data_IF_658931787747
#
_entry.id   IF_658931787747
#
_cell.length_a   1.000
_cell.length_b   1.000
_cell.length_c   1.000
_cell.angle_alpha   90.00
_cell.angle_beta   90.00
_cell.angle_gamma   90.00
#
_symmetry.space_group_name_H-M   'P 1'
#
loop_
_entity.id
_entity.type
_entity.pdbx_description
1 polymer ?
#
# COMPACT_ATOMS: atom_id res chain seq x y z
N UNK A 1 -17.71 -6.05 3.50
CA UNK A 1 -17.34 -5.63 3.23
C UNK A 1 -18.70 -4.78 2.29
N UNK A 2 -18.52 -6.09 0.90
CA UNK A 2 -19.70 -5.71 -0.10
C UNK A 2 -21.43 -5.47 0.48
N UNK A 3 -21.32 -6.68 1.58
CA UNK A 3 -22.95 -6.47 2.32
C UNK A 3 -23.09 -5.21 3.02
N UNK A 4 -22.64 -4.74 3.54
CA UNK A 4 -22.41 -3.94 4.65
C UNK A 4 -22.59 -2.64 3.74
N UNK A 5 -21.53 -2.44 2.01
CA UNK A 5 -22.29 -1.29 1.14
C UNK A 5 -23.38 -1.20 0.64
N UNK A 6 -23.88 -2.59 0.67
CA UNK A 6 -25.38 -3.09 0.08
C UNK A 6 -26.23 -2.20 0.73
N UNK A 7 -26.26 -2.26 2.25
CA UNK A 7 -26.76 -1.95 3.16
C UNK A 7 -27.22 -0.61 3.47
N UNK A 8 -25.89 -0.20 3.39
CA UNK A 8 -26.05 1.57 3.33
C UNK A 8 -26.70 2.64 2.17
N UNK A 9 -26.38 1.51 1.32
CA UNK A 9 -27.25 2.01 -0.13
C UNK A 9 -28.73 1.67 -0.03
N UNK A 10 -29.10 0.60 0.51
CA UNK A 10 -30.37 0.41 0.64
C UNK A 10 -31.21 1.50 1.73
N UNK A 11 -30.35 1.94 2.57
CA UNK A 11 -30.89 2.72 3.37
C UNK A 11 -30.51 4.21 3.35
N UNK A 12 -30.00 4.58 1.94
CA UNK A 12 -29.95 5.70 1.55
C UNK A 12 -28.98 6.17 2.02
N UNK A 13 -27.92 5.97 3.02
CA UNK A 13 -26.71 6.08 3.67
C UNK A 13 -25.60 6.54 3.38
N UNK A 14 -25.12 7.50 3.44
CA UNK A 14 -23.44 8.09 2.41
C UNK A 14 -22.63 7.53 2.61
N UNK A 15 -21.57 6.79 2.04
CA UNK A 15 -20.49 6.12 2.08
C UNK A 15 -19.18 6.55 0.99
N UNK A 16 -17.70 6.13 2.28
CA UNK A 16 -17.09 6.44 1.19
C UNK A 16 -16.68 5.42 -0.13
N UNK A 17 -16.10 6.02 -0.86
CA UNK A 17 -15.78 4.98 -1.86
C UNK A 17 -15.13 4.17 -1.64
N UNK A 18 -14.99 2.96 -1.98
CA UNK A 18 -14.65 1.51 -1.47
C UNK A 18 -13.50 1.24 -2.20
N UNK A 19 -12.22 0.83 -1.53
CA UNK A 19 -10.89 0.93 -2.55
C UNK A 19 -10.12 -0.40 -1.69
N UNK A 20 -10.47 -1.97 -2.39
CA UNK A 20 -10.39 -3.35 -1.43
C UNK A 20 -9.00 -3.42 -1.76
N UNK A 21 -7.72 -3.52 -1.03
CA UNK A 21 -6.53 -3.46 -1.10
C UNK A 21 -6.05 -4.75 -0.55
N UNK A 22 -4.99 -5.26 -1.52
CA UNK A 22 -4.98 -6.91 -1.55
C UNK A 22 -3.53 -6.75 -0.74
N UNK A 23 -3.05 -7.44 0.44
CA UNK A 23 -1.66 -7.39 1.03
C UNK A 23 -0.86 -8.47 0.74
N UNK A 24 0.69 -8.02 0.81
CA UNK A 24 1.61 -9.35 0.67
C UNK A 24 1.60 -9.62 -0.58
N UNK A 25 1.19 -8.99 -1.50
CA UNK A 25 1.44 -9.48 -3.29
C UNK A 25 2.88 -9.24 -3.01
N UNK A 26 3.15 -10.15 -4.30
CA UNK A 26 4.70 -10.35 -5.28
C UNK A 26 4.52 -10.34 -6.46
N UNK A 27 3.82 -11.22 -7.11
CA UNK A 27 3.81 -11.52 -8.28
C UNK A 27 2.13 -10.96 -9.10
N UNK A 28 2.04 -10.73 -10.59
CA UNK A 28 1.08 -10.42 -11.17
C UNK A 28 0.13 -11.82 -10.94
N UNK A 29 0.22 -13.23 -10.87
CA UNK A 29 -0.68 -13.91 -10.42
C UNK A 29 -1.33 -13.84 -9.58
N UNK A 30 -0.85 -13.89 -8.45
CA UNK A 30 -1.46 -13.54 -7.36
C UNK A 30 -2.15 -12.05 -7.29
N UNK A 31 -2.20 -11.04 -7.76
CA UNK A 31 -3.16 -10.17 -8.04
C UNK A 31 -4.56 -10.34 -8.94
N UNK A 32 -3.70 -10.74 -9.83
CA UNK A 32 -5.13 -11.33 -10.57
C UNK A 32 -6.15 -12.30 -10.30
N UNK A 33 -5.83 -13.21 -9.52
CA UNK A 33 -6.42 -14.10 -8.77
C UNK A 33 -7.44 -13.90 -7.79
N UNK A 34 -6.80 -12.77 -6.90
CA UNK A 34 -7.40 -12.02 -5.97
C UNK A 34 -8.14 -11.47 -6.37
N UNK A 35 -7.96 -10.35 -7.58
CA UNK A 35 -8.89 -8.91 -8.06
C UNK A 35 -10.21 -10.10 -8.45
N UNK A 36 -10.16 -11.39 -9.21
CA UNK A 36 -10.74 -11.74 -9.65
C UNK A 36 -11.86 -12.83 -8.66
N UNK A 37 -11.27 -12.80 -7.73
CA UNK A 37 -12.17 -13.16 -6.37
C UNK A 37 -12.65 -12.40 -5.23
N UNK A 38 -12.13 -11.04 -5.92
CA UNK A 38 -12.70 -9.50 -5.11
C UNK A 38 -14.24 -9.67 -5.96
N UNK A 39 -14.00 -9.33 -7.46
CA UNK A 39 -14.98 -9.03 -7.96
C UNK A 39 -16.04 -10.16 -8.04
N UNK A 40 -16.01 -11.15 -8.13
CA UNK A 40 -16.84 -12.37 -7.98
C UNK A 40 -17.40 -12.47 -7.05
N UNK A 41 -16.92 -12.05 -5.77
CA UNK A 41 -17.87 -11.95 -4.45
C UNK A 41 -18.65 -10.90 -4.84
N UNK A 42 -17.73 -9.55 -5.33
CA UNK A 42 -18.92 -8.06 -5.52
C UNK A 42 -20.46 -8.60 -6.03
N UNK A 43 -19.87 -8.98 -7.69
CA UNK A 43 -21.01 -9.78 -8.45
C UNK A 43 -22.40 -10.48 -7.95
N UNK A 44 -21.66 -11.32 -6.83
CA UNK A 44 -22.52 -12.50 -5.95
C UNK A 44 -23.38 -11.40 -5.31
N UNK A 45 -22.91 -10.61 -4.72
CA UNK A 45 -23.27 -9.21 -3.76
C UNK A 45 -24.43 -8.95 -4.16
N UNK A 46 -24.06 -8.16 -5.05
CA UNK A 46 -24.84 -6.66 -6.26
C UNK A 46 -25.89 -7.90 -6.79
N UNK A 47 -26.15 -9.06 -7.16
CA UNK A 47 -27.21 -9.79 -7.81
C UNK A 47 -28.20 -9.91 -6.22
N UNK A 48 -27.52 -10.70 -5.10
CA UNK A 48 -28.64 -10.85 -4.25
C UNK A 48 -29.05 -9.76 -3.98
N UNK A 49 -28.79 -8.66 -3.68
CA UNK A 49 -29.26 -7.02 -3.20
C UNK A 49 -29.98 -6.13 -3.76
N UNK A 50 -30.02 -6.68 -5.67
CA UNK A 50 -30.30 -6.21 -6.48
C UNK A 50 -29.55 -4.29 -6.40
N UNK A 51 -28.58 -4.38 -6.16
CA UNK A 51 -27.91 -3.17 -6.03
C UNK A 51 -27.14 -3.26 -6.87
N UNK A 52 -25.80 -1.82 -7.38
CA UNK A 52 -24.47 -1.45 -8.06
C UNK A 52 -23.58 -0.91 -7.18
N UNK A 53 -22.58 -1.37 -6.83
CA UNK A 53 -21.49 -1.15 -5.99
C UNK A 53 -20.37 -0.74 -6.85
N UNK A 54 -19.94 0.68 -7.24
CA UNK A 54 -18.31 0.62 -7.74
C UNK A 54 -16.93 0.75 -6.40
N UNK A 55 -16.20 0.53 -6.97
CA UNK A 55 -15.19 -0.19 -6.10
C UNK A 55 -14.00 -0.15 -7.11
N UNK A 56 -12.65 0.23 -6.79
CA UNK A 56 -11.08 -0.27 -7.08
C UNK A 56 -10.65 -1.18 -6.30
N UNK A 57 -10.01 -2.02 -6.85
CA UNK A 57 -8.90 -3.08 -6.64
C UNK A 57 -7.25 -2.77 -6.77
N UNK A 58 -6.78 -3.02 -5.52
CA UNK A 58 -5.30 -2.37 -5.81
C UNK A 58 -4.38 -2.90 -4.79
N UNK A 59 -3.61 -3.26 -4.48
CA UNK A 59 -2.89 -3.70 -3.68
C UNK A 59 -1.62 -2.70 -2.91
N UNK A 60 -1.12 -3.59 -1.73
CA UNK A 60 0.07 -2.96 -0.81
C UNK A 60 1.41 -3.35 -1.53
N UNK A 61 2.06 -2.23 -1.71
CA UNK A 61 3.40 -2.44 -2.25
C UNK A 61 4.23 -2.61 -1.10
N UNK A 62 4.66 -4.12 -0.77
CA UNK A 62 5.38 -4.23 0.43
C UNK A 62 6.60 -5.24 0.63
N UNK A 63 6.92 -5.77 -0.72
CA UNK A 63 8.30 -6.50 -0.38
C UNK A 63 8.82 -5.87 -1.73
N UNK A 64 10.09 -6.07 -1.62
CA UNK A 64 11.38 -5.47 -2.53
C UNK A 64 10.78 -6.29 -4.10
N UNK A 65 10.80 -7.66 -4.04
CA UNK A 65 10.14 -7.88 -5.53
C UNK A 65 9.11 -7.58 -5.82
N UNK A 66 8.04 -7.10 -5.68
CA UNK A 66 6.64 -6.03 -5.80
C UNK A 66 7.18 -4.70 -6.16
N UNK A 67 8.01 -4.38 -5.58
CA UNK A 67 8.37 -2.96 -5.88
C UNK A 67 8.95 -2.96 -7.39
N UNK A 68 10.28 -4.13 -7.69
CA UNK A 68 11.18 -3.97 -8.51
C UNK A 68 9.83 -4.77 -9.72
N UNK A 69 9.00 -4.97 -9.66
CA UNK A 69 8.04 -5.91 -10.68
C UNK A 69 6.49 -5.26 -10.41
N UNK A 70 6.91 -4.22 -10.14
CA UNK A 70 5.50 -3.29 -10.37
C UNK A 70 4.86 -2.96 -11.79
N UNK A 71 5.17 -3.15 -12.64
CA UNK A 71 5.06 -2.97 -14.05
C UNK A 71 3.98 -4.19 -14.38
N UNK A 72 4.01 -5.25 -13.72
CA UNK A 72 3.33 -6.53 -13.98
C UNK A 72 2.06 -6.79 -13.00
N UNK A 73 2.74 -6.46 -11.89
CA UNK A 73 1.32 -5.78 -10.98
C UNK A 73 0.43 -4.83 -11.22
N UNK A 74 0.86 -3.89 -11.68
CA UNK A 74 0.18 -2.76 -12.24
C UNK A 74 -0.55 -2.77 -13.69
N UNK A 75 -0.70 -4.26 -14.23
CA UNK A 75 -1.65 -4.62 -15.14
C UNK A 75 -3.04 -5.26 -14.68
N UNK A 76 -3.10 -5.18 -13.52
CA UNK A 76 -4.00 -5.94 -12.66
C UNK A 76 -4.72 -4.52 -11.32
N UNK A 77 -3.84 -4.12 -10.81
CA UNK A 77 -4.04 -3.23 -9.70
C UNK A 77 -4.64 -1.82 -10.52
N UNK A 78 -5.33 -0.98 -9.29
CA UNK A 78 -6.09 0.45 -9.79
C UNK A 78 -4.99 1.58 -9.06
N UNK A 79 -4.60 0.47 -8.05
CA UNK A 79 -3.71 1.31 -7.27
C UNK A 79 -3.09 0.81 -6.44
N UNK A 80 -1.63 1.85 -6.11
CA UNK A 80 -0.46 1.35 -4.77
C UNK A 80 -0.44 1.95 -3.75
N UNK A 81 -0.71 1.36 -2.88
CA UNK A 81 -0.61 1.68 -1.48
C UNK A 81 1.09 1.12 -0.82
N UNK A 82 1.67 1.76 -0.27
CA UNK A 82 3.21 1.27 -0.09
C UNK A 82 3.11 1.30 1.39
N UNK A 83 3.15 -0.39 1.36
CA UNK A 83 3.36 -0.64 3.01
C UNK A 83 4.62 -0.44 3.78
N UNK A 84 5.31 0.41 4.03
CA UNK A 84 6.42 0.99 4.42
C UNK A 84 7.18 -0.09 5.87
N UNK A 85 6.21 -0.12 6.67
CA UNK A 85 6.53 -1.22 7.58
C UNK A 85 7.39 -2.18 7.43
N UNK A 86 6.63 -3.29 6.08
CA UNK A 86 7.04 -4.80 5.91
C UNK A 86 7.57 -4.21 4.85
N UNK A 87 7.54 -3.11 3.95
CA UNK A 87 9.16 -2.97 2.85
C UNK A 87 10.29 -2.54 3.57
N UNK A 88 10.16 -2.07 4.57
CA UNK A 88 11.52 -2.07 5.36
C UNK A 88 12.00 -3.30 6.24
N UNK A 89 10.96 -3.83 7.11
CA UNK A 89 11.59 -5.01 7.61
C UNK A 89 12.17 -6.18 6.66
N UNK A 90 11.18 -6.07 5.05
CA UNK A 90 11.73 -6.81 3.98
C UNK A 90 13.39 -6.76 3.29
N UNK A 91 13.56 -5.25 2.76
CA UNK A 91 14.84 -4.87 2.57
C UNK A 91 16.08 -4.91 3.21
N UNK A 92 15.89 -4.66 4.60
CA UNK A 92 16.86 -4.63 5.23
C UNK A 92 16.69 -6.09 6.00
N UNK A 93 15.76 -7.11 5.73
CA UNK A 93 15.61 -8.54 6.83
C UNK A 93 15.75 -8.65 8.31
N UNK A 94 15.41 -7.38 8.39
CA UNK A 94 15.06 -6.95 10.22
C UNK A 94 14.08 -7.40 10.49
N UNK A 95 12.91 -8.27 11.21
CA UNK A 95 11.95 -8.03 12.20
C UNK A 95 11.85 -6.82 12.96
N UNK A 96 10.92 -5.83 12.84
CA UNK A 96 10.37 -5.00 13.57
C UNK A 96 10.35 -5.06 15.16
N UNK A 97 9.43 -6.09 15.24
CA UNK A 97 9.55 -6.79 16.85
C UNK A 97 10.79 -7.27 17.40
N UNK A 98 11.95 -7.63 16.76
CA UNK A 98 13.10 -7.84 17.51
C UNK A 98 14.29 -6.52 17.02
N UNK A 99 14.34 -5.76 16.77
CA UNK A 99 14.79 -4.71 16.04
C UNK A 99 15.46 -3.95 17.46
N UNK A 100 14.57 -3.65 18.47
CA UNK A 100 14.71 -2.80 19.74
C UNK A 100 15.97 -3.54 20.46
N UNK A 101 16.01 -5.04 20.03
CA UNK A 101 17.37 -5.84 21.21
C UNK A 101 18.69 -5.31 20.28
N UNK A 102 18.54 -4.54 19.19
CA UNK A 102 20.34 -4.31 18.60
C UNK A 102 20.35 -2.86 18.11
N UNK A 103 19.01 -2.47 17.54
CA UNK A 103 18.72 -0.99 16.91
C UNK A 103 19.74 0.26 17.21
N UNK A 104 19.66 0.00 18.70
CA UNK A 104 20.37 1.37 19.70
C UNK A 104 21.70 0.82 19.25
N UNK A 105 22.36 -0.40 19.18
CA UNK A 105 23.51 0.02 19.17
C UNK A 105 24.27 0.69 17.92
N UNK A 106 23.42 0.08 16.70
CA UNK A 106 23.77 -0.08 15.02
C UNK A 106 23.64 2.16 15.00
N UNK A 107 22.94 2.86 15.64
CA UNK A 107 22.50 4.00 16.11
C UNK A 107 23.87 4.61 16.63
N UNK A 108 23.91 4.45 17.95
CA UNK A 108 25.81 4.52 19.03
C UNK A 108 26.54 4.82 17.99
N UNK A 109 26.72 3.39 17.41
CA UNK A 109 27.78 3.03 16.79
C UNK A 109 28.08 3.18 14.90
N UNK A 110 27.17 4.59 14.85
CA UNK A 110 26.51 5.62 13.36
C UNK A 110 26.33 4.27 12.11
N UNK A 111 26.01 3.49 12.66
CA UNK A 111 25.75 2.55 11.10
C UNK A 111 24.52 2.65 10.59
N UNK A 112 23.52 3.23 11.69
CA UNK A 112 21.93 3.86 10.69
C UNK A 112 22.56 5.02 11.85
N UNK A 113 22.11 6.17 10.73
CA UNK A 113 22.17 7.38 10.81
C UNK A 113 20.90 8.03 11.57
N UNK A 114 19.64 7.01 11.28
CA UNK A 114 18.20 7.29 12.12
C UNK A 114 17.73 5.76 12.06
N UNK A 115 16.65 5.42 13.20
CA UNK A 115 15.79 4.44 13.08
C UNK A 115 15.31 3.94 11.60
N UNK A 116 15.67 2.93 10.73
CA UNK A 116 14.52 3.02 9.39
C UNK A 116 13.28 3.03 9.74
N UNK A 117 12.81 2.47 11.19
CA UNK A 117 11.05 2.44 10.88
C UNK A 117 10.48 4.00 11.42
N UNK A 118 11.09 4.98 11.69
CA UNK A 118 11.07 5.83 12.19
C UNK A 118 10.51 7.09 10.83
N UNK A 119 11.80 6.97 9.80
CA UNK A 119 12.07 7.80 9.00
C UNK A 119 12.48 6.75 7.71
N UNK A 120 11.88 6.93 6.87
CA UNK A 120 12.30 5.94 5.39
C UNK A 120 13.59 6.07 4.83
N UNK A 121 14.39 5.08 5.04
CA UNK A 121 15.42 4.70 4.31
C UNK A 121 15.61 5.01 3.25
N UNK A 122 16.72 4.97 2.52
CA UNK A 122 17.17 5.71 1.07
C UNK A 122 17.14 4.60 0.28
N UNK A 123 17.38 3.56 0.88
CA UNK A 123 17.47 2.33 0.15
C UNK A 123 15.77 1.72 -0.22
N UNK A 124 14.88 1.95 0.33
CA UNK A 124 13.69 2.11 0.64
C UNK A 124 13.15 2.64 -0.35
N UNK A 125 13.70 4.29 0.32
CA UNK A 125 12.78 5.27 -1.13
C UNK A 125 13.05 4.74 -2.75
N UNK A 126 14.35 4.17 -3.09
CA UNK A 126 14.79 3.81 -3.92
C UNK A 126 13.40 2.75 -4.90
N UNK A 127 13.20 1.88 -3.58
CA UNK A 127 12.34 0.76 -4.28
C UNK A 127 11.07 1.19 -4.45
N UNK A 128 10.85 2.19 -3.64
CA UNK A 128 9.19 3.30 -3.78
C UNK A 128 9.56 4.04 -5.49
N UNK A 129 10.58 4.78 -5.85
CA UNK A 129 10.79 5.17 -6.71
C UNK A 129 10.93 4.31 -7.82
N UNK A 130 11.30 3.00 -8.13
CA UNK A 130 11.00 2.11 -8.80
C UNK A 130 9.40 1.33 -9.21
N UNK A 131 9.16 1.01 -8.32
CA UNK A 131 7.74 0.88 -8.19
C UNK A 131 6.79 2.37 -8.54
N UNK A 132 6.99 3.25 -8.39
CA UNK A 132 6.13 4.53 -8.95
C UNK A 132 6.29 4.73 -10.55
N UNK A 133 7.63 4.47 -10.82
CA UNK A 133 8.13 4.94 -11.81
C UNK A 133 7.21 3.56 -13.32
N UNK A 134 7.50 2.17 -12.68
CA UNK A 134 7.20 1.06 -13.17
C UNK A 134 5.43 0.93 -13.37
N UNK A 135 5.24 1.33 -12.08
CA UNK A 135 3.86 1.70 -11.65
C UNK A 135 2.86 2.39 -12.81
N UNK A 136 3.21 3.56 -12.84
CA UNK A 136 3.27 4.74 -14.17
C UNK A 136 3.29 4.37 -15.21
N UNK A 137 4.36 3.80 -15.98
CA UNK A 137 4.95 3.25 -17.06
C UNK A 137 3.56 2.54 -17.79
N UNK A 138 3.40 1.48 -16.71
CA UNK A 138 1.77 0.18 -17.19
C UNK A 138 0.43 1.09 -17.36
N UNK A 139 0.66 2.09 -16.17
CA UNK A 139 -1.07 2.39 -16.32
C UNK A 139 -0.79 4.07 -15.58
N UNK A 140 -0.96 4.63 -16.40
CA UNK A 140 -1.14 6.00 -16.24
C UNK A 140 -1.37 6.61 -15.24
N UNK A 141 -2.80 6.32 -14.74
CA UNK A 141 -3.75 6.93 -14.30
C UNK A 141 -3.98 6.20 -12.63
N UNK A 142 -2.54 5.41 -12.51
CA UNK A 142 -2.30 4.88 -11.44
C UNK A 142 -2.41 5.45 -9.57
N UNK A 143 -3.39 5.03 -8.84
CA UNK A 143 -3.71 6.14 -8.07
C UNK A 143 -1.84 5.25 -7.07
N UNK A 144 -1.67 6.39 -6.40
CA UNK A 144 -0.61 6.12 -5.60
C UNK A 144 -0.54 6.69 -4.06
N UNK A 145 -0.36 5.97 -2.74
CA UNK A 145 -0.18 6.18 -1.74
C UNK A 145 0.37 5.52 -0.65
N UNK A 146 0.65 6.48 0.45
CA UNK A 146 1.49 5.28 1.24
C UNK A 146 0.65 5.31 2.63
N UNK A 147 0.93 3.56 3.01
CA UNK A 147 0.76 3.79 4.31
C UNK A 147 1.68 3.16 5.49
N UNK A 148 1.67 2.99 6.94
CA UNK A 148 2.76 2.83 7.59
C UNK A 148 3.02 4.21 8.46
N UNK A 149 3.47 3.50 9.14
CA UNK A 149 4.33 4.29 10.50
C UNK A 149 4.79 5.98 9.83
N UNK A 150 5.75 5.34 8.83
CA UNK A 150 6.29 6.89 7.95
C UNK A 150 5.46 7.63 7.56
N UNK A 151 3.91 7.48 7.65
CA UNK A 151 2.59 8.04 6.67
C UNK A 151 2.53 9.12 8.17
N UNK A 152 3.13 9.20 9.28
CA UNK A 152 3.55 10.48 10.30
C UNK A 152 4.84 11.41 10.41
N UNK A 153 5.55 10.51 9.55
CA UNK A 153 6.79 11.00 10.13
C UNK A 153 7.11 12.60 8.23
N UNK A 154 7.17 13.34 9.00
CA UNK A 154 7.31 14.70 8.20
C UNK A 154 8.05 14.94 6.55
N UNK A 155 9.76 13.86 7.22
CA UNK A 155 10.68 13.65 6.33
C UNK A 155 10.51 12.82 4.95
N UNK A 156 9.47 11.53 5.56
CA UNK A 156 9.15 10.75 4.81
C UNK A 156 7.76 11.24 3.82
N UNK A 157 6.93 12.47 4.58
CA UNK A 157 5.79 12.73 3.58
C UNK A 157 6.05 13.68 2.59
N UNK A 158 7.26 14.52 2.86
CA UNK A 158 7.82 15.23 2.15
C UNK A 158 8.66 14.80 0.74
N UNK A 159 9.42 12.94 0.84
CA UNK A 159 9.76 12.57 -0.09
C UNK A 159 8.72 11.99 -0.92
N UNK A 160 7.25 10.98 -0.34
CA UNK A 160 6.50 11.04 -0.58
C UNK A 160 5.47 12.25 -1.85
N UNK A 161 5.69 13.32 -1.11
CA UNK A 161 5.12 14.44 -2.08
C UNK A 161 5.93 14.69 -3.31
N UNK A 162 7.27 14.78 -2.92
CA UNK A 162 8.17 14.78 -4.50
C UNK A 162 8.17 13.78 -5.33
N UNK A 163 8.07 12.72 -4.74
CA UNK A 163 7.62 11.52 -5.79
C UNK A 163 6.38 11.64 -6.13
N UNK A 164 5.46 12.30 -6.13
CA UNK A 164 4.07 12.53 -6.75
C UNK A 164 3.54 11.46 -6.15
N UNK A 165 3.51 10.91 -4.68
CA UNK A 165 1.89 10.27 -4.41
C UNK A 165 0.48 11.07 -4.18
N UNK A 166 -0.52 10.25 -4.44
CA UNK A 166 -1.51 10.65 -4.26
C UNK A 166 -2.01 11.36 -2.79
N UNK A 167 -1.63 10.60 -2.25
CA UNK A 167 -2.35 10.28 -0.66
C UNK A 167 -1.23 9.83 0.30
N UNK A 168 -1.60 10.27 1.99
CA UNK A 168 -0.47 9.65 2.71
C UNK A 168 -1.80 8.99 3.60
N UNK A 169 -1.56 7.71 4.47
CA UNK A 169 -2.70 6.95 5.46
C UNK A 169 -1.79 7.06 6.47
N UNK A 170 -2.35 7.89 7.46
CA UNK A 170 -1.78 7.79 8.94
C UNK A 170 -2.62 7.69 9.89
N UNK A 171 -1.95 7.53 11.15
CA UNK A 171 -2.91 7.53 12.46
C UNK A 171 -3.14 9.22 12.59
N UNK A 172 -4.65 9.14 12.79
CA UNK A 172 -5.23 10.42 13.50
C UNK A 172 -4.27 11.28 14.47
N UNK A 173 -3.39 10.63 15.14
CA UNK A 173 -2.90 11.06 16.09
C UNK A 173 -0.99 11.84 15.21
N UNK A 174 -1.30 11.51 14.10
CA UNK A 174 -0.03 12.01 13.25
C UNK A 174 -0.58 13.37 12.49
N UNK A 175 -1.63 13.63 12.37
CA UNK A 175 -2.18 14.60 11.29
C UNK A 175 -1.86 15.90 12.10
#
# INVERSE_FOLDING_TARGET
IFEALADLKKSKQKFAFPEIMIPLVSTEAEIKIMKNLVINTAKKVQKKNKTKIEFLVGTMIELPRAAIKADDIAKHAEFFSFGTNDLTQTTFGISRDDSGKFLNDYIDNKIFTIDPFVSIDEGVEDLIKIAVAQGKKQNKNIKLGICGEHGGDPKSIYFCSKIGLNYVSCSPYRV
#
